data_IF_754068975778
#
_entry.id   IF_754068975778
#
_cell.length_a   1.000
_cell.length_b   1.000
_cell.length_c   1.000
_cell.angle_alpha   90.00
_cell.angle_beta   90.00
_cell.angle_gamma   90.00
#
_symmetry.space_group_name_H-M   'P 1'
#
loop_
_entity.id
_entity.type
_entity.pdbx_description
1 polymer ?
#
# COMPACT_ATOMS: atom_id res chain seq x y z
N UNK A 1 8.67 23.67 8.35
CA UNK A 1 7.58 24.39 7.35
C UNK A 1 7.07 23.07 7.00
N UNK A 2 5.60 23.07 7.04
CA UNK A 2 4.70 22.20 6.37
C UNK A 2 4.83 21.84 5.16
N UNK A 3 4.98 22.78 4.26
CA UNK A 3 5.07 22.44 2.76
C UNK A 3 5.57 21.28 2.03
N UNK A 4 7.01 21.09 3.83
CA UNK A 4 7.79 19.89 3.26
C UNK A 4 6.78 18.21 3.12
N UNK A 5 5.67 18.43 4.01
CA UNK A 5 4.80 17.63 4.30
C UNK A 5 4.23 16.96 3.31
N UNK A 6 3.69 18.20 2.86
CA UNK A 6 2.39 18.25 1.76
C UNK A 6 3.34 18.24 0.61
N UNK A 7 4.59 17.99 0.36
CA UNK A 7 5.06 17.81 -1.07
C UNK A 7 5.83 16.31 -1.50
N UNK A 8 5.65 15.32 -0.06
CA UNK A 8 5.43 13.98 -0.38
C UNK A 8 5.17 13.82 -1.72
N UNK A 9 5.44 13.15 -2.75
CA UNK A 9 5.17 12.82 -3.61
C UNK A 9 4.10 11.59 -3.61
N UNK A 10 3.07 11.56 -4.51
CA UNK A 10 1.82 10.56 -4.59
C UNK A 10 2.35 9.92 -6.20
N UNK A 11 3.08 8.74 -6.33
CA UNK A 11 3.08 8.24 -7.74
C UNK A 11 1.83 7.37 -7.70
N UNK A 12 1.19 7.44 -8.95
CA UNK A 12 0.66 6.27 -9.39
C UNK A 12 1.05 5.34 -9.32
N UNK A 13 0.46 4.25 -8.63
CA UNK A 13 1.04 2.86 -8.99
C UNK A 13 -0.12 1.77 -8.94
N UNK A 14 -0.42 1.24 -9.95
CA UNK A 14 -1.67 -0.05 -9.69
C UNK A 14 -0.75 -1.55 -9.65
N UNK A 15 -0.79 -2.36 -8.55
CA UNK A 15 -0.08 -3.01 -8.99
C UNK A 15 -0.54 -4.51 -7.57
N UNK A 16 -0.79 -5.37 -7.26
CA UNK A 16 -1.47 -5.94 -6.67
C UNK A 16 -0.97 -6.10 -5.36
N UNK A 17 -2.03 -5.69 -4.42
CA UNK A 17 -1.12 -5.95 -2.43
C UNK A 17 -1.91 -7.46 -1.78
N UNK A 18 -0.99 -7.74 -1.61
CA UNK A 18 -1.23 -9.20 -0.87
C UNK A 18 -1.12 -9.12 0.29
N UNK A 19 -2.54 -9.23 1.08
CA UNK A 19 -3.06 -9.11 2.30
C UNK A 19 -2.93 -10.69 2.78
N UNK A 20 -3.24 -11.05 4.34
CA UNK A 20 -3.00 -11.84 4.94
C UNK A 20 -4.11 -12.82 4.49
N UNK A 21 -5.62 -12.19 4.35
CA UNK A 21 -6.65 -12.62 4.19
C UNK A 21 -7.11 -12.77 2.79
N UNK A 22 -6.64 -12.19 1.86
CA UNK A 22 -7.00 -11.70 0.44
C UNK A 22 -6.33 -10.59 -0.45
N UNK A 23 -6.50 -9.90 -1.05
CA UNK A 23 -5.46 -9.31 -1.83
C UNK A 23 -6.48 -7.71 -2.49
N UNK A 24 -5.72 -6.91 -2.86
CA UNK A 24 -6.20 -5.96 -3.22
C UNK A 24 -5.41 -5.22 -4.10
N UNK A 25 -5.86 -3.42 -4.55
CA UNK A 25 -4.90 -3.35 -5.93
C UNK A 25 -4.75 -1.94 -5.45
N UNK A 26 -3.04 -1.36 -5.62
CA UNK A 26 -2.54 -0.19 -5.28
C UNK A 26 -3.51 0.76 -5.96
N UNK A 27 -3.38 1.82 -5.77
CA UNK A 27 -4.17 2.97 -6.35
C UNK A 27 -2.75 3.80 -6.76
N UNK A 28 -2.09 4.54 -5.64
CA UNK A 28 -0.79 5.18 -5.74
C UNK A 28 0.13 4.93 -4.24
N UNK A 29 1.03 5.67 -3.93
CA UNK A 29 1.67 5.41 -3.10
C UNK A 29 2.82 6.73 -3.14
N UNK A 30 3.07 6.52 -1.41
CA UNK A 30 4.30 8.23 -1.44
C UNK A 30 5.46 7.11 -0.94
N UNK A 31 6.09 8.10 -0.15
CA UNK A 31 7.05 8.00 0.78
C UNK A 31 6.77 7.20 2.08
N UNK A 32 5.72 7.35 2.71
CA UNK A 32 5.33 7.09 4.10
C UNK A 32 4.12 6.23 4.10
N UNK A 33 3.17 5.99 2.64
CA UNK A 33 2.25 5.31 2.78
C UNK A 33 1.64 5.14 1.35
N UNK A 34 0.76 4.26 1.21
CA UNK A 34 -0.19 3.14 0.08
C UNK A 34 -1.36 3.21 0.15
N UNK A 35 -2.16 3.65 -0.97
CA UNK A 35 -3.14 3.52 -0.86
C UNK A 35 -3.96 2.39 -1.67
N UNK A 36 -4.34 1.34 -1.55
CA UNK A 36 -4.99 0.34 -1.90
C UNK A 36 -6.57 0.38 -1.83
N UNK A 37 -7.13 -0.24 -2.64
CA UNK A 37 -8.53 -0.81 -2.78
C UNK A 37 -8.39 -1.95 -2.54
N UNK A 38 -9.50 -2.85 -1.55
CA UNK A 38 -9.72 -4.60 -1.45
C UNK A 38 -11.48 -4.99 -0.91
N UNK A 39 -11.47 -5.89 -0.78
CA UNK A 39 -12.83 -6.49 -0.80
C UNK A 39 -12.47 -6.48 1.34
N UNK A 40 -11.51 -6.52 1.54
CA UNK A 40 -11.24 -6.92 2.97
C UNK A 40 -11.10 -5.59 3.95
N UNK A 41 -12.03 -5.44 4.96
CA UNK A 41 -12.77 -4.52 5.74
C UNK A 41 -10.71 -4.51 6.81
N UNK A 42 -10.29 -3.48 6.80
CA UNK A 42 -9.21 -3.51 7.73
C UNK A 42 -9.78 -2.41 8.50
N UNK A 43 -9.92 -2.35 10.20
CA UNK A 43 -10.04 -1.43 10.87
C UNK A 43 -9.29 -0.37 10.81
N UNK A 44 -9.19 0.80 11.21
CA UNK A 44 -8.45 1.88 11.07
C UNK A 44 -7.83 2.12 12.65
N UNK A 45 -5.99 2.13 12.32
CA UNK A 45 -5.07 1.89 13.61
C UNK A 45 -4.75 0.82 13.98
N UNK A 46 -5.35 -0.46 13.27
CA UNK A 46 -4.99 -1.88 12.85
C UNK A 46 -3.64 -1.82 12.41
N UNK A 47 -2.99 -2.70 12.75
CA UNK A 47 -1.39 -3.19 12.52
C UNK A 47 -1.80 -4.03 11.21
N UNK A 48 -1.24 -3.53 9.80
CA UNK A 48 -1.06 -4.44 8.93
C UNK A 48 0.09 -5.02 8.13
N UNK A 49 -0.26 -6.07 7.64
CA UNK A 49 1.34 -6.54 6.93
C UNK A 49 0.81 -6.90 5.70
N UNK A 50 1.65 -6.71 4.47
CA UNK A 50 1.32 -6.79 3.28
C UNK A 50 2.52 -6.87 2.37
N UNK A 51 2.26 -7.35 1.09
CA UNK A 51 3.44 -7.69 0.04
C UNK A 51 2.68 -6.93 -1.04
N UNK A 52 4.04 -5.89 -1.82
CA UNK A 52 3.05 -5.48 -3.08
C UNK A 52 4.80 -6.06 -3.80
N UNK A 53 3.62 -6.02 -5.33
CA UNK A 53 4.35 -7.14 -6.28
C UNK A 53 5.06 -5.60 -7.37
N UNK A 54 6.03 -5.52 -7.84
CA UNK A 54 6.66 -4.73 -8.74
C UNK A 54 7.08 -5.40 -9.75
N UNK A 55 6.41 -5.89 -11.03
CA UNK A 55 7.29 -6.80 -11.91
C UNK A 55 8.02 -5.84 -12.72
N UNK A 56 7.11 -4.46 -13.09
CA UNK A 56 7.94 -3.51 -13.30
C UNK A 56 9.68 -2.89 -13.11
N UNK A 57 9.35 -3.16 -12.27
CA UNK A 57 10.60 -2.15 -11.21
C UNK A 57 11.63 -2.60 -12.04
N UNK A 58 12.27 -3.67 -12.48
CA UNK A 58 13.17 -4.79 -13.38
C UNK A 58 12.81 -5.54 -13.88
N UNK A 59 12.74 -5.34 -15.10
CA UNK A 59 12.61 -6.20 -16.30
C UNK A 59 13.38 -7.87 -16.06
N UNK A 60 12.63 -8.78 -16.18
CA UNK A 60 13.03 -10.25 -16.07
C UNK A 60 13.30 -10.50 -14.88
N UNK A 61 12.85 -9.50 -13.38
CA UNK A 61 13.60 -9.88 -11.82
C UNK A 61 11.88 -9.35 -11.17
N UNK A 62 11.22 -10.46 -11.29
CA UNK A 62 10.61 -9.68 -10.11
C UNK A 62 10.38 -9.09 -9.46
N UNK A 63 10.43 -7.99 -8.36
CA UNK A 63 10.71 -7.58 -6.94
C UNK A 63 9.03 -7.38 -6.37
N UNK A 64 9.39 -8.46 -4.70
CA UNK A 64 8.33 -8.08 -3.90
C UNK A 64 9.18 -6.97 -2.69
N UNK A 65 7.90 -6.19 -2.14
CA UNK A 65 8.27 -5.48 -0.71
C UNK A 65 7.38 -6.30 0.30
N UNK A 66 8.11 -6.70 1.26
CA UNK A 66 6.92 -6.87 2.24
C UNK A 66 7.01 -5.81 3.22
N UNK A 67 5.61 -5.59 3.63
CA UNK A 67 5.77 -4.43 4.32
C UNK A 67 4.80 -4.72 5.75
N UNK A 68 5.13 -3.67 6.74
CA UNK A 68 4.53 -3.88 7.62
C UNK A 68 4.39 -2.17 8.81
N UNK A 69 3.07 -1.80 8.83
CA UNK A 69 2.79 -0.76 8.82
C UNK A 69 0.89 -0.76 9.63
N UNK A 70 0.62 0.66 9.45
CA UNK A 70 -0.73 0.63 10.29
C UNK A 70 -2.43 1.24 9.26
N UNK A 71 -3.11 0.84 9.60
CA UNK A 71 -4.30 1.11 8.63
C UNK A 71 -4.12 2.89 9.57
N UNK A 72 -4.56 3.46 8.19
CA UNK A 72 -4.36 5.53 8.77
C UNK A 72 -5.91 5.39 8.19
N UNK A 73 -6.33 5.43 7.27
CA UNK A 73 -7.85 5.42 6.78
C UNK A 73 -8.86 4.56 6.09
N UNK A 74 -9.79 4.15 6.07
CA UNK A 74 -11.01 3.20 5.61
C UNK A 74 -11.91 4.19 5.08
N UNK A 75 -11.77 4.31 3.57
CA UNK A 75 -13.06 4.50 3.30
C UNK A 75 -13.77 3.92 1.88
N UNK A 76 -15.12 4.09 1.79
CA UNK A 76 -16.00 2.69 1.30
C UNK A 76 -15.81 3.42 -0.10
N UNK A 77 -15.52 2.38 -0.98
CA UNK A 77 -15.06 2.84 -2.99
C UNK A 77 -15.98 1.46 -3.39
N UNK A 78 -17.07 1.66 -3.65
CA UNK A 78 -18.00 1.14 -4.01
C UNK A 78 -18.63 -0.34 -2.98
N UNK A 79 -18.33 -1.33 -3.66
CA UNK A 79 -18.35 -2.19 -3.10
C UNK A 79 -17.21 -2.91 -2.71
N UNK A 80 -16.13 -2.43 -1.94
CA UNK A 80 -14.77 -2.31 -1.64
C UNK A 80 -14.60 -1.31 -0.65
N UNK A 81 -13.15 -1.14 -0.21
CA UNK A 81 -12.50 -0.61 0.93
C UNK A 81 -11.44 0.06 -0.22
N UNK A 82 -11.43 1.42 0.33
CA UNK A 82 -10.33 2.22 -0.26
C UNK A 82 -8.88 2.05 1.03
N UNK A 83 -8.41 1.87 1.36
CA UNK A 83 -7.54 1.61 2.78
C UNK A 83 -6.00 2.39 2.33
N UNK A 84 -6.10 3.15 3.50
CA UNK A 84 -4.71 4.36 3.52
C UNK A 84 -4.00 3.92 4.43
N UNK A 85 -2.52 3.22 4.22
CA UNK A 85 -1.52 2.27 5.33
C UNK A 85 -0.72 2.80 5.31
N UNK A 86 0.28 3.27 6.27
CA UNK A 86 1.52 3.47 6.58
C UNK A 86 2.17 2.43 6.01
N UNK A 87 4.03 3.07 5.30
CA UNK A 87 4.52 2.15 5.07
C UNK A 87 5.87 2.04 5.88
N UNK A 88 5.18 1.66 7.07
CA UNK A 88 6.08 1.47 8.48
C UNK A 88 7.53 0.89 8.13
N UNK A 89 7.60 0.03 7.64
CA UNK A 89 8.65 -1.08 7.48
C UNK A 89 8.77 -1.62 6.55
N UNK A 90 9.63 -1.55 5.65
CA UNK A 90 9.59 -2.27 4.15
C UNK A 90 10.69 -3.16 3.52
N UNK A 91 11.07 -4.21 3.07
CA UNK A 91 12.26 -4.61 2.74
C UNK A 91 12.10 -5.73 1.83
N UNK A 92 12.58 -5.98 0.74
CA UNK A 92 12.96 -6.68 -0.36
C UNK A 92 12.92 -8.18 -0.38
N UNK A 93 12.12 -8.89 -0.74
CA UNK A 93 11.91 -10.56 -1.02
C UNK A 93 12.00 -11.07 -1.98
N UNK A 94 13.03 -11.73 -2.51
CA UNK A 94 13.26 -12.18 -3.49
C UNK A 94 13.85 -13.65 -3.06
#
# INVERSE_FOLDING_TARGET
MDEEKRREERIRLEVPVMLANGMGMSRDISGSAIYFVTEQFLPPGSPVSFSVRLDHACPGKPLQLDCQGQVLRVEEAGKKFGIAASLGECWCVN
#
